data_IF_303228333208
#
_entry.id   IF_303228333208
#
_cell.length_a   1.000
_cell.length_b   1.000
_cell.length_c   1.000
_cell.angle_alpha   90.00
_cell.angle_beta   90.00
_cell.angle_gamma   90.00
#
_symmetry.space_group_name_H-M   'P 1'
#
loop_
_entity.id
_entity.type
_entity.pdbx_description
1 polymer ?
#
# COMPACT_ATOMS: atom_id res chain seq x y z
N UNK A 1 -16.77 14.32 16.47
CA UNK A 1 -16.76 14.76 15.45
C UNK A 1 -15.25 15.51 15.56
N UNK A 2 -14.63 15.97 14.21
CA UNK A 2 -13.30 16.57 14.41
C UNK A 2 -13.50 17.86 14.83
N UNK A 3 -12.40 17.93 15.68
CA UNK A 3 -12.17 19.70 16.40
C UNK A 3 -11.64 20.53 15.27
N UNK A 4 -11.94 21.93 15.16
CA UNK A 4 -10.93 22.66 14.62
C UNK A 4 -9.33 22.84 15.03
N UNK A 5 -8.90 22.71 13.71
CA UNK A 5 -7.62 23.13 13.99
C UNK A 5 -6.64 21.41 14.42
N UNK A 6 -7.21 20.45 14.65
CA UNK A 6 -6.67 18.53 14.45
C UNK A 6 -6.12 18.28 13.14
N UNK A 7 -4.96 17.67 13.16
CA UNK A 7 -3.85 16.99 12.16
C UNK A 7 -4.45 15.51 12.33
N UNK A 8 -4.74 14.70 10.84
CA UNK A 8 -5.03 13.37 11.18
C UNK A 8 -3.74 12.90 10.13
N UNK A 9 -3.53 11.50 10.37
CA UNK A 9 -2.68 10.57 9.60
C UNK A 9 -3.60 9.97 8.68
N UNK A 10 -3.82 9.72 7.62
CA UNK A 10 -4.71 8.59 6.83
C UNK A 10 -3.67 7.75 6.12
N UNK A 11 -3.65 6.57 7.13
CA UNK A 11 -2.30 5.91 6.40
C UNK A 11 -3.18 4.55 6.92
N UNK A 12 -2.63 3.25 6.59
CA UNK A 12 -3.13 2.07 6.93
C UNK A 12 -2.32 1.59 8.53
N UNK A 13 -2.60 0.43 8.68
CA UNK A 13 -2.34 -0.29 9.93
C UNK A 13 -0.67 -0.92 10.34
N UNK A 14 -0.52 -1.11 7.99
CA UNK A 14 1.27 -2.04 8.07
C UNK A 14 2.09 -1.61 7.15
N UNK A 15 2.78 -0.67 7.86
CA UNK A 15 4.20 0.16 7.28
C UNK A 15 4.92 -0.64 6.56
N UNK A 16 5.35 -0.52 5.68
CA UNK A 16 5.92 -1.60 4.36
C UNK A 16 7.52 -0.87 3.60
N UNK A 17 8.09 -1.77 3.36
CA UNK A 17 9.36 -0.84 2.56
C UNK A 17 8.25 -1.09 1.25
N UNK A 18 8.67 -0.05 0.97
CA UNK A 18 7.86 0.39 -0.91
C UNK A 18 8.39 -1.11 -1.76
N UNK A 19 9.57 -1.10 -1.44
CA UNK A 19 10.23 -2.89 -2.76
C UNK A 19 8.67 -4.03 -1.59
N UNK A 20 8.30 -4.00 -1.06
CA UNK A 20 7.86 -5.02 -0.33
C UNK A 20 6.50 -5.16 -0.93
N UNK A 21 5.87 -3.92 -1.31
CA UNK A 21 4.67 -3.75 -1.75
C UNK A 21 4.59 -4.10 -2.83
N UNK A 22 5.10 -3.80 -4.00
CA UNK A 22 5.65 -3.78 -4.94
C UNK A 22 5.82 -5.54 -5.56
N UNK A 23 6.46 -5.80 -4.92
CA UNK A 23 6.70 -7.40 -5.30
C UNK A 23 5.83 -8.65 -4.86
N UNK A 24 4.64 -7.89 -3.41
CA UNK A 24 3.22 -8.30 -3.71
C UNK A 24 2.20 -8.13 -4.48
N UNK A 25 2.22 -6.97 -4.83
CA UNK A 25 1.51 -6.63 -6.45
C UNK A 25 1.61 -7.68 -7.20
N UNK A 26 3.13 -7.96 -7.85
CA UNK A 26 3.54 -8.48 -8.33
C UNK A 26 3.30 -9.99 -8.67
N UNK A 27 2.95 -10.90 -7.75
CA UNK A 27 3.03 -12.05 -7.04
C UNK A 27 1.24 -11.95 -7.58
N UNK A 28 0.62 -11.22 -6.88
CA UNK A 28 -0.45 -11.50 -7.19
C UNK A 28 -1.51 -10.89 -8.81
N UNK A 29 -0.48 -10.15 -9.63
CA UNK A 29 -0.99 -10.20 -10.76
C UNK A 29 -0.38 -11.28 -11.33
N UNK A 30 0.40 -12.15 -11.58
CA UNK A 30 1.08 -12.98 -12.20
C UNK A 30 0.12 -14.56 -11.51
N UNK A 31 -0.39 -14.56 -10.23
CA UNK A 31 -1.10 -15.25 -10.21
C UNK A 31 -2.89 -15.48 -10.76
N UNK A 32 -2.58 -14.25 -10.72
CA UNK A 32 -4.40 -14.29 -11.52
C UNK A 32 -4.08 -13.98 -12.81
N UNK A 33 -3.39 -13.18 -13.65
CA UNK A 33 -2.85 -13.17 -14.89
C UNK A 33 -1.56 -13.70 -15.11
N UNK A 34 -1.37 -15.10 -15.65
CA UNK A 34 -0.16 -15.61 -15.94
C UNK A 34 0.21 -15.31 -16.78
N UNK A 35 1.70 -14.98 -16.93
CA UNK A 35 2.30 -14.43 -18.75
C UNK A 35 2.04 -12.92 -18.96
N UNK A 36 1.19 -12.47 -17.86
CA UNK A 36 1.17 -10.62 -18.44
C UNK A 36 1.78 -9.87 -18.35
N UNK A 37 3.03 -9.96 -17.25
CA UNK A 37 4.05 -9.35 -17.03
C UNK A 37 5.38 -9.63 -18.23
N UNK A 38 5.19 -9.04 -19.39
CA UNK A 38 5.74 -9.02 -20.65
C UNK A 38 7.44 -8.73 -20.04
N UNK A 39 7.40 -7.43 -18.98
CA UNK A 39 8.62 -6.56 -19.02
C UNK A 39 8.71 -6.85 -17.70
N UNK A 40 10.15 -5.95 -16.96
CA UNK A 40 10.44 -5.84 -16.08
C UNK A 40 9.95 -4.49 -15.35
N UNK A 41 8.87 -4.93 -14.72
CA UNK A 41 7.82 -3.47 -15.07
C UNK A 41 7.71 -2.53 -13.54
N UNK A 42 9.24 -3.11 -13.19
CA UNK A 42 9.86 -1.40 -11.73
C UNK A 42 11.59 -1.64 -11.84
N UNK A 43 11.99 -0.36 -12.43
CA UNK A 43 13.54 -0.62 -12.60
C UNK A 43 14.34 -0.18 -11.39
N UNK A 44 13.00 0.38 -10.55
CA UNK A 44 13.67 0.71 -9.01
C UNK A 44 13.16 -0.80 -8.41
N UNK A 45 13.02 -1.66 -8.37
CA UNK A 45 13.16 -2.85 -7.69
C UNK A 45 14.42 -3.55 -8.02
N UNK A 46 15.33 -2.97 -8.71
CA UNK A 46 16.57 -3.03 -8.79
C UNK A 46 17.44 -1.37 -8.55
N UNK A 47 16.79 -0.52 -7.83
CA UNK A 47 18.01 0.39 -7.61
C UNK A 47 18.61 -0.22 -6.15
N UNK A 48 19.82 0.51 -6.20
CA UNK A 48 20.71 0.89 -5.35
C UNK A 48 20.15 0.98 -3.91
N UNK A 49 20.93 0.16 -3.00
CA UNK A 49 20.46 0.99 -1.40
C UNK A 49 20.60 2.12 -0.87
N UNK A 50 22.18 2.96 -1.75
CA UNK A 50 22.28 4.67 -1.70
C UNK A 50 20.92 5.03 -2.64
N UNK A 51 20.12 4.69 -3.94
CA UNK A 51 19.68 5.60 -4.74
C UNK A 51 18.37 5.32 -3.78
N UNK A 52 17.63 4.28 -2.54
CA UNK A 52 16.56 4.17 -2.16
C UNK A 52 16.68 5.06 -0.82
N UNK A 53 17.97 5.09 -0.39
CA UNK A 53 17.83 5.62 0.96
C UNK A 53 17.85 7.34 0.78
N UNK A 54 18.03 7.90 -0.13
CA UNK A 54 17.70 9.32 -0.78
C UNK A 54 16.48 9.48 -0.68
N UNK A 55 15.55 8.81 -0.93
CA UNK A 55 14.03 9.44 -0.78
C UNK A 55 13.22 9.37 -0.05
N UNK A 56 14.12 8.72 1.29
CA UNK A 56 13.33 9.22 2.38
C UNK A 56 12.30 8.15 3.07
N UNK A 57 12.51 7.44 4.23
CA UNK A 57 10.95 6.53 4.76
C UNK A 57 10.46 6.46 6.04
N UNK A 58 9.29 6.79 6.09
CA UNK A 58 8.78 6.82 7.41
C UNK A 58 7.50 5.82 7.78
N UNK A 59 7.87 5.64 9.36
CA UNK A 59 6.59 4.82 9.44
C UNK A 59 5.22 6.14 10.44
N UNK A 60 4.36 6.11 9.84
CA UNK A 60 3.40 6.90 10.22
C UNK A 60 2.65 6.33 11.19
N UNK A 61 1.82 6.75 12.38
CA UNK A 61 0.69 6.48 13.46
C UNK A 61 -0.39 6.85 13.09
N UNK A 62 -1.48 6.27 13.00
CA UNK A 62 -3.16 6.33 12.43
C UNK A 62 -3.95 6.32 14.05
N UNK A 63 -2.67 5.99 14.97
CA UNK A 63 -3.90 6.04 16.30
C UNK A 63 -5.18 6.91 16.48
N UNK A 64 -4.65 8.06 16.26
CA UNK A 64 -5.59 9.46 16.29
C UNK A 64 -7.15 9.51 15.03
N UNK A 65 -6.99 8.98 14.11
CA UNK A 65 -8.19 8.82 13.42
C UNK A 65 -9.35 8.02 13.67
N UNK A 66 -8.67 6.60 14.33
CA UNK A 66 -9.32 5.34 15.18
C UNK A 66 -10.05 6.07 15.66
N UNK A 67 -9.28 6.26 16.80
CA UNK A 67 -9.76 6.97 18.50
C UNK A 67 -10.16 7.95 18.32
N UNK A 68 -10.12 9.44 17.73
CA UNK A 68 -11.00 10.33 17.41
C UNK A 68 -12.14 10.20 16.28
N UNK A 69 -12.20 9.62 15.41
CA UNK A 69 -13.02 9.86 14.41
C UNK A 69 -13.81 8.06 14.18
N UNK A 70 -13.89 6.95 14.99
CA UNK A 70 -13.62 5.47 15.08
C UNK A 70 -14.08 5.52 14.19
N UNK A 71 -12.76 5.49 12.91
CA UNK A 71 -12.31 5.16 11.69
C UNK A 71 -12.15 3.51 12.00
N UNK A 72 -12.90 2.57 11.37
CA UNK A 72 -12.30 0.82 11.04
C UNK A 72 -11.81 1.62 9.58
N UNK A 73 -10.71 0.93 9.12
CA UNK A 73 -10.23 0.22 7.83
C UNK A 73 -10.67 -0.98 7.56
N UNK A 74 -11.46 -1.07 6.07
CA UNK A 74 -11.57 -2.55 5.17
C UNK A 74 -10.65 -2.64 5.28
N UNK A 75 -9.35 -1.92 4.50
CA UNK A 75 -7.88 -2.72 4.48
C UNK A 75 -7.08 -2.02 5.60
N UNK A 76 -6.55 -3.22 6.30
CA UNK A 76 -5.25 -2.26 7.66
C UNK A 76 -4.29 -2.05 6.78
N UNK A 77 -3.86 -3.45 5.44
CA UNK A 77 -2.48 -3.51 5.06
C UNK A 77 -3.00 -3.61 3.85
N UNK A 78 -1.93 -2.81 3.06
CA UNK A 78 -1.21 -3.25 1.64
C UNK A 78 -2.27 -4.50 1.25
N UNK A 79 -1.56 -5.77 1.70
CA UNK A 79 -1.72 -7.05 1.44
C UNK A 79 -3.39 -6.98 1.14
N UNK A 80 -4.12 -6.48 2.04
CA UNK A 80 -5.78 -6.80 2.43
C UNK A 80 -6.08 -5.64 1.11
N UNK A 81 -5.63 -4.72 0.85
CA UNK A 81 -5.87 -3.89 -0.05
C UNK A 81 -5.89 -4.18 -1.63
N UNK A 82 -4.88 -4.45 -1.85
CA UNK A 82 -4.16 -5.21 -3.09
C UNK A 82 -5.07 -6.46 -3.31
N UNK A 83 -5.33 -7.26 -2.44
CA UNK A 83 -6.04 -8.82 -2.68
C UNK A 83 -7.06 -8.16 -3.07
N UNK A 84 -8.18 -7.64 -2.79
CA UNK A 84 -9.42 -6.83 -3.09
C UNK A 84 -9.26 -6.13 -4.43
N UNK A 85 -8.31 -5.01 -4.37
CA UNK A 85 -8.18 -4.95 -5.66
C UNK A 85 -8.18 -5.88 -7.00
N UNK A 86 -7.21 -6.80 -7.12
CA UNK A 86 -7.48 -8.06 -7.92
C UNK A 86 -8.57 -8.75 -8.18
N UNK A 87 -9.09 -9.01 -7.11
CA UNK A 87 -10.69 -9.88 -7.02
C UNK A 87 -11.82 -9.30 -7.57
N UNK A 88 -11.82 -7.59 -7.61
CA UNK A 88 -12.64 -7.38 -7.97
C UNK A 88 -11.99 -6.51 -9.14
N UNK A 89 -11.00 -6.78 -9.87
CA UNK A 89 -10.90 -6.04 -11.41
C UNK A 89 -11.70 -6.04 -12.14
N UNK A 90 -12.59 -7.24 -12.65
CA UNK A 90 -13.47 -7.38 -13.27
C UNK A 90 -15.11 -6.49 -13.37
N UNK A 91 -14.90 -6.25 -12.07
CA UNK A 91 -16.19 -5.53 -11.55
C UNK A 91 -16.02 -4.42 -11.56
N UNK A 92 -17.18 -4.07 -12.63
CA UNK A 92 -17.50 -2.80 -13.20
C UNK A 92 -18.01 -1.79 -12.35
N UNK A 93 -18.22 -1.95 -10.81
CA UNK A 93 -19.39 -1.05 -10.44
C UNK A 93 -18.64 -1.44 -8.81
#
# INVERSE_FOLDING_TARGET
KPASGEIYNIVDDDPAAREEVFEYALELIEKRWPGNITTKPFPFLYESREESSLRGEKRVCNERMKDKLGVKLLYPSYKSGLQSIVENMDNRF
#
